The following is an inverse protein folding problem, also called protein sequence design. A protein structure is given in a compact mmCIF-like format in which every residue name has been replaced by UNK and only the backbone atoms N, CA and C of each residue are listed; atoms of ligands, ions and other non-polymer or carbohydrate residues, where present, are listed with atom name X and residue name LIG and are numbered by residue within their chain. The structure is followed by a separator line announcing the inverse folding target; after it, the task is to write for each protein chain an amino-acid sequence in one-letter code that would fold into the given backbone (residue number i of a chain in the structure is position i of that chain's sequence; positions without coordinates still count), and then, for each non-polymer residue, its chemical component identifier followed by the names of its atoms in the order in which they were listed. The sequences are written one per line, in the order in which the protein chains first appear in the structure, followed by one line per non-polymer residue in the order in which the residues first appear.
data_IF_819025886602
#
_entry.id   IF_819025886602
#
_cell.length_a   1.000
_cell.length_b   1.000
_cell.length_c   1.000
_cell.angle_alpha   90.00
_cell.angle_beta   90.00
_cell.angle_gamma   90.00
#
_symmetry.space_group_name_H-M   'P 1'
#
loop_
_entity.id
_entity.type
_entity.pdbx_description
1 polymer ?
#
# COMPACT_ATOMS: atom_id res chain seq x y z
N UNK A 1 -4.46 -11.82 -9.31
CA UNK A 1 -3.69 -10.80 -10.13
C UNK A 1 -2.33 -11.42 -9.46
N UNK A 2 -1.37 -11.14 -10.80
CA UNK A 2 0.52 -11.60 -9.98
C UNK A 2 0.92 -10.14 -9.67
N UNK A 3 1.99 -10.73 -8.90
CA UNK A 3 2.82 -9.80 -7.77
C UNK A 3 2.83 -8.22 -8.37
N UNK A 4 3.46 -8.91 -10.09
CA UNK A 4 3.45 -6.82 -11.24
C UNK A 4 2.61 -6.51 -11.35
N UNK A 5 1.27 -7.36 -11.50
CA UNK A 5 -0.09 -6.83 -11.68
C UNK A 5 -0.66 -5.77 -10.87
N UNK A 6 -0.22 -6.24 -9.35
CA UNK A 6 -0.96 -5.96 -8.31
C UNK A 6 -0.14 -4.73 -7.89
N UNK A 7 1.60 -5.04 -7.88
CA UNK A 7 2.50 -3.66 -7.52
C UNK A 7 2.26 -2.25 -8.97
N UNK A 8 2.04 -2.77 -10.13
CA UNK A 8 1.85 -1.62 -10.80
C UNK A 8 0.42 -0.63 -10.55
N UNK A 9 -0.37 -1.25 -9.81
CA UNK A 9 -1.82 -0.36 -9.28
C UNK A 9 -1.70 0.14 -8.06
N UNK A 10 -0.64 -0.39 -7.59
CA UNK A 10 0.03 0.05 -6.23
C UNK A 10 0.85 1.36 -6.21
N UNK A 11 2.14 1.14 -7.44
CA UNK A 11 2.60 2.43 -7.42
C UNK A 11 1.95 3.35 -8.56
N UNK A 12 0.72 3.43 -8.66
CA UNK A 12 0.22 4.49 -9.90
C UNK A 12 -0.41 5.26 -9.05
N UNK A 13 0.22 5.65 -7.95
CA UNK A 13 -0.68 6.73 -7.01
C UNK A 13 -1.25 7.90 -7.42
N UNK A 14 -0.91 8.21 -8.53
CA UNK A 14 -1.77 9.59 -9.64
C UNK A 14 -2.91 9.16 -9.92
N UNK A 15 -3.48 7.78 -9.84
CA UNK A 15 -4.81 7.61 -10.19
C UNK A 15 -5.70 6.89 -8.58
N UNK A 16 -4.99 7.20 -7.67
CA UNK A 16 -5.84 6.93 -6.32
C UNK A 16 -7.01 7.75 -6.14
N UNK A 17 -7.03 8.85 -6.59
CA UNK A 17 -8.06 10.02 -6.79
C UNK A 17 -9.68 9.14 -7.17
N UNK A 18 -9.19 8.18 -8.36
CA UNK A 18 -10.56 7.84 -9.41
C UNK A 18 -10.71 6.42 -8.57
N UNK A 19 -10.42 5.64 -7.74
CA UNK A 19 -10.78 4.55 -6.78
C UNK A 19 -10.21 4.36 -5.51
N UNK A 20 -9.83 4.80 -4.66
CA UNK A 20 -9.24 4.51 -3.43
C UNK A 20 -10.40 5.72 -2.65
N UNK A 21 -10.75 5.03 -1.75
CA UNK A 21 -11.86 5.55 -1.07
C UNK A 21 -11.75 6.93 -0.43
N UNK A 22 -12.02 7.91 -0.22
CA UNK A 22 -11.88 9.20 0.41
C UNK A 22 -10.74 9.93 0.02
N UNK A 23 -10.13 8.90 -0.91
CA UNK A 23 -9.02 9.72 -1.53
C UNK A 23 -9.27 11.01 -2.90
N UNK A 24 -9.67 12.18 -2.41
CA UNK A 24 -10.07 13.11 -3.16
C UNK A 24 -9.18 13.98 -3.92
N UNK A 25 -8.00 14.05 -3.72
CA UNK A 25 -6.41 14.11 -4.97
C UNK A 25 -5.92 13.58 -4.93
N UNK A 26 -4.84 13.17 -5.76
CA UNK A 26 -3.78 12.24 -5.78
C UNK A 26 -2.94 12.65 -6.87
N UNK A 27 -1.92 13.34 -6.43
CA UNK A 27 -1.43 14.30 -7.59
C UNK A 27 0.73 13.59 -6.87
N UNK A 28 1.19 12.61 -7.95
CA UNK A 28 3.06 12.77 -8.21
C UNK A 28 4.15 13.57 -8.91
N UNK A 29 4.56 14.51 -8.26
CA UNK A 29 5.74 15.03 -8.36
C UNK A 29 6.86 14.41 -9.40
N UNK A 30 6.99 14.53 -10.43
CA UNK A 30 7.49 13.82 -11.34
C UNK A 30 9.01 14.90 -11.36
N UNK A 31 9.36 15.86 -10.70
CA UNK A 31 10.25 16.97 -10.98
C UNK A 31 11.44 16.40 -9.71
N UNK A 32 11.46 15.94 -8.90
CA UNK A 32 12.21 15.25 -7.68
C UNK A 32 12.97 13.75 -7.89
N UNK A 33 13.19 13.66 -9.35
CA UNK A 33 14.01 12.37 -8.98
C UNK A 33 15.81 13.03 -9.34
N UNK A 34 15.86 13.78 -7.93
CA UNK A 34 17.61 13.79 -7.75
C UNK A 34 18.02 12.54 -7.38
N UNK A 35 18.45 12.22 -7.85
CA UNK A 35 20.22 11.61 -7.21
C UNK A 35 20.27 11.13 -6.10
N UNK A 36 19.73 10.21 -5.41
CA UNK A 36 19.80 9.53 -4.29
C UNK A 36 20.02 7.81 -4.96
N UNK A 37 20.91 8.28 -5.66
CA UNK A 37 21.33 6.20 -5.84
C UNK A 37 21.72 5.96 -4.99
N UNK A 38 21.32 5.94 -3.50
CA UNK A 38 21.89 5.11 -2.12
C UNK A 38 20.95 4.11 -2.85
N UNK A 39 21.89 3.03 -2.58
CA UNK A 39 21.42 1.82 -2.36
C UNK A 39 20.62 1.92 -1.16
N UNK A 40 19.27 1.32 -1.29
CA UNK A 40 18.33 1.01 -0.40
C UNK A 40 19.42 -0.63 0.43
N UNK A 41 20.52 -0.39 0.97
CA UNK A 41 20.99 -1.42 2.03
C UNK A 41 20.09 -1.69 3.00
N UNK A 42 19.07 -2.92 2.37
CA UNK A 42 18.37 -3.75 3.03
C UNK A 42 19.05 -4.59 3.81
N UNK A 43 19.27 -4.77 5.56
CA UNK A 43 20.18 -4.84 6.60
C UNK A 43 20.23 -6.46 6.49
N UNK A 44 18.87 -7.60 5.72
CA UNK A 44 18.61 -8.47 5.43
C UNK A 44 18.93 -9.27 4.16
N UNK A 45 19.27 -8.52 3.38
CA UNK A 45 19.77 -8.97 2.14
C UNK A 45 21.07 -9.23 1.45
N UNK A 46 21.97 -9.60 2.39
CA UNK A 46 23.56 -9.75 1.93
C UNK A 46 23.58 -8.81 1.38
N UNK A 47 23.62 -7.52 1.23
CA UNK A 47 24.39 -6.36 0.76
C UNK A 47 23.66 -6.46 -0.52
N UNK A 48 23.02 -7.09 -1.31
CA UNK A 48 22.07 -6.64 -2.43
C UNK A 48 22.15 -5.12 -2.76
N UNK A 49 22.06 -4.73 -3.26
CA UNK A 49 21.68 -3.36 -4.61
C UNK A 49 19.91 -3.71 -4.75
N UNK A 50 19.50 -3.09 -4.28
CA UNK A 50 17.95 -3.17 -4.45
C UNK A 50 17.38 -1.59 -5.63
N UNK A 51 16.63 -1.96 -7.00
CA UNK A 51 16.43 -0.40 -7.57
C UNK A 51 15.92 -0.10 -6.47
N UNK A 52 15.89 1.29 -6.34
CA UNK A 52 14.72 1.95 -5.44
C UNK A 52 14.44 3.51 -6.41
N UNK A 53 12.35 3.32 -6.20
CA UNK A 53 12.63 4.89 -6.67
C UNK A 53 11.32 5.23 -5.67
N UNK A 54 12.19 6.57 -5.36
CA UNK A 54 11.54 7.55 -4.36
C UNK A 54 10.64 8.61 -5.16
N UNK A 55 9.34 9.02 -4.92
CA UNK A 55 8.54 9.86 -5.47
C UNK A 55 7.98 10.68 -4.50
N UNK A 56 7.53 12.01 -4.17
CA UNK A 56 7.02 12.62 -3.50
C UNK A 56 5.37 12.84 -4.14
N UNK A 57 4.13 12.62 -3.47
CA UNK A 57 3.09 12.73 -3.80
C UNK A 57 2.08 13.34 -2.85
N UNK A 58 1.49 14.44 -3.33
CA UNK A 58 0.42 14.81 -2.43
C UNK A 58 -1.00 14.14 -2.53
N UNK A 59 -1.53 13.57 -1.24
CA UNK A 59 -2.99 12.72 -1.15
C UNK A 59 -3.62 13.98 -0.55
N UNK A 60 -4.94 13.55 -0.90
CA UNK A 60 -6.12 14.71 0.07
C UNK A 60 -7.09 13.57 0.33
N UNK A 61 -7.23 13.47 1.99
CA UNK A 61 -8.18 12.36 2.26
C UNK A 61 -9.33 13.25 2.88
N UNK A 62 -10.48 12.67 2.51
CA UNK A 62 -11.72 13.10 3.16
C UNK A 62 -12.43 11.80 4.01
N UNK A 63 -12.38 11.90 5.30
CA UNK A 63 -12.73 10.76 5.52
C UNK A 63 -14.06 11.44 7.00
N UNK A 64 -15.19 11.57 6.78
CA UNK A 64 -16.03 11.67 7.87
C UNK A 64 -16.29 13.05 7.47
N UNK A 65 -16.45 14.00 8.64
CA UNK A 65 -16.65 15.56 8.77
C UNK A 65 -15.62 16.31 8.21
N UNK A 66 -13.82 15.36 7.67
CA UNK A 66 -13.04 16.30 7.75
C UNK A 66 -12.10 16.02 6.37
N UNK A 67 -11.67 17.32 5.54
CA UNK A 67 -10.54 16.93 4.77
C UNK A 67 -9.13 17.42 5.09
N UNK A 68 -8.38 16.45 4.84
CA UNK A 68 -6.65 16.69 5.23
C UNK A 68 -6.20 16.49 3.69
N UNK A 69 -5.00 17.38 3.64
CA UNK A 69 -4.20 17.03 2.88
C UNK A 69 -2.70 16.85 3.71
N UNK A 70 -2.04 16.16 2.94
CA UNK A 70 -1.00 15.21 3.59
C UNK A 70 0.41 15.38 2.27
N UNK A 71 1.55 15.38 2.21
CA UNK A 71 2.44 15.35 1.42
C UNK A 71 3.15 13.89 1.81
N UNK A 72 2.96 12.47 1.06
CA UNK A 72 3.67 11.72 1.26
C UNK A 72 4.66 11.04 -0.11
N UNK A 73 5.89 10.21 0.92
CA UNK A 73 6.55 9.76 -0.04
C UNK A 73 6.43 8.28 -0.73
N UNK A 74 6.45 8.03 -1.73
CA UNK A 74 6.46 6.92 -2.15
C UNK A 74 7.51 5.99 -2.55
N UNK A 75 7.92 4.98 -2.11
CA UNK A 75 9.00 4.29 -1.84
C UNK A 75 8.97 2.90 -2.68
N UNK A 76 9.39 2.91 -3.83
CA UNK A 76 9.05 1.57 -4.51
C UNK A 76 10.53 0.86 -4.22
N UNK A 77 10.03 -0.37 -3.65
CA UNK A 77 11.55 -1.48 -3.96
C UNK A 77 11.37 -2.45 -4.66
N UNK A 78 12.22 -3.02 -6.08
CA UNK A 78 12.18 -4.09 -6.36
C UNK A 78 12.76 -5.48 -5.44
N UNK A 79 12.18 -6.37 -5.85
CA UNK A 79 11.78 -6.65 -6.63
C UNK A 79 9.80 -6.63 -6.01
N UNK A 80 9.53 -6.56 -4.40
CA UNK A 80 7.87 -6.87 -4.45
C UNK A 80 7.66 -5.65 -3.17
N UNK A 81 8.44 -4.76 -2.75
CA UNK A 81 8.28 -3.73 -1.86
C UNK A 81 7.38 -2.26 -2.21
N UNK A 82 6.37 -1.85 -1.54
CA UNK A 82 6.36 -0.54 -1.45
C UNK A 82 6.02 0.19 -0.19
N UNK A 83 6.47 1.01 -0.18
CA UNK A 83 6.30 2.09 1.54
C UNK A 83 6.15 3.33 0.77
N UNK A 84 4.71 3.82 1.54
CA UNK A 84 4.30 5.12 1.35
C UNK A 84 4.71 5.80 3.15
N UNK A 85 5.00 6.49 2.79
CA UNK A 85 4.84 7.41 4.70
C UNK A 85 4.58 8.89 3.94
N UNK A 86 3.43 9.28 4.90
CA UNK A 86 3.28 10.73 5.04
C UNK A 86 4.41 11.57 5.56
N UNK A 87 4.84 12.99 5.23
CA UNK A 87 5.67 13.63 5.34
C UNK A 87 5.08 14.36 7.14
N UNK A 88 5.17 14.54 7.80
CA UNK A 88 4.42 14.63 9.12
C UNK A 88 4.57 16.35 8.81
N UNK A 89 5.13 16.68 8.72
CA UNK A 89 5.11 18.27 8.80
C UNK A 89 3.86 19.34 7.78
N UNK A 90 2.89 18.65 6.89
CA UNK A 90 2.40 19.45 6.53
C UNK A 90 0.75 18.67 6.92
N UNK A 91 0.44 17.77 7.88
CA UNK A 91 -0.73 17.25 8.47
C UNK A 91 -0.79 17.24 9.72
N UNK A 92 -2.09 18.28 9.76
CA UNK A 92 -2.87 18.07 11.42
C UNK A 92 -3.30 17.20 11.84
N UNK A 93 -3.52 16.16 10.92
CA UNK A 93 -4.41 15.13 11.65
C UNK A 93 -3.26 14.12 11.56
N UNK A 94 -2.50 13.60 11.47
CA UNK A 94 -1.55 12.77 11.34
C UNK A 94 -0.46 13.19 12.37
N UNK A 95 0.37 12.47 13.42
CA UNK A 95 1.55 12.12 13.73
C UNK A 95 2.34 11.78 12.78
N UNK A 96 1.97 10.57 12.50
CA UNK A 96 2.70 9.55 11.48
C UNK A 96 1.53 8.63 10.91
N UNK A 97 1.89 8.72 9.60
CA UNK A 97 0.79 7.88 8.66
C UNK A 97 2.15 6.97 7.79
N UNK A 98 1.65 5.91 7.70
CA UNK A 98 2.80 4.73 6.98
C UNK A 98 2.26 3.25 6.59
N UNK A 99 2.32 3.11 5.08
CA UNK A 99 1.95 2.18 4.66
C UNK A 99 2.65 1.47 4.13
N UNK A 100 2.66 0.08 4.15
CA UNK A 100 3.92 -0.88 3.60
C UNK A 100 2.77 -1.77 3.07
N UNK A 101 3.25 -2.37 1.84
CA UNK A 101 2.57 -3.21 1.08
C UNK A 101 3.92 -4.33 0.61
N UNK A 102 3.90 -5.35 0.64
CA UNK A 102 4.79 -6.20 0.37
C UNK A 102 4.07 -7.29 -0.66
N UNK A 103 4.43 -7.80 -2.01
CA UNK A 103 3.78 -9.06 -3.11
C UNK A 103 4.68 -10.15 -2.84
N UNK A 104 4.27 -11.29 -2.01
CA UNK A 104 4.67 -12.39 -2.10
C UNK A 104 4.00 -13.40 -2.95
N UNK A 105 4.93 -14.08 -4.20
CA UNK A 105 4.74 -14.82 -5.06
C UNK A 105 4.42 -16.51 -4.25
N UNK A 106 2.95 -16.66 -4.89
CA UNK A 106 2.53 -18.32 -4.13
C UNK A 106 3.86 -19.13 -4.29
N UNK A 107 4.71 -19.38 -5.39
CA UNK A 107 5.89 -20.22 -4.98
C UNK A 107 7.07 -19.37 -3.80
N UNK A 108 6.87 -18.51 -3.16
CA UNK A 108 7.63 -18.55 -2.17
C UNK A 108 6.96 -18.65 -0.68
N UNK A 109 5.89 -18.65 -0.84
CA UNK A 109 5.14 -18.84 0.31
C UNK A 109 5.42 -20.48 1.13
N UNK A 110 5.80 -20.56 2.07
CA UNK A 110 5.80 -22.22 2.63
C UNK A 110 4.46 -23.16 2.76
N UNK A 111 5.18 -24.22 2.09
CA UNK A 111 4.17 -25.26 1.91
C UNK A 111 3.01 -25.34 2.91
N UNK A 112 3.29 -25.29 4.34
CA UNK A 112 2.61 -25.23 5.45
C UNK A 112 1.04 -24.57 5.27
N UNK A 113 2.66 -23.52 5.29
CA UNK A 113 1.50 -21.69 5.55
C UNK A 113 0.55 -21.92 3.79
N UNK A 114 0.67 -21.90 2.65
CA UNK A 114 0.31 -22.45 1.92
C UNK A 114 -0.74 -23.25 1.41
N UNK A 115 -0.79 -24.30 2.25
CA UNK A 115 -2.11 -25.09 3.22
C UNK A 115 -3.38 -24.73 3.64
N UNK A 116 -2.45 -24.28 4.77
CA UNK A 116 -3.95 -23.17 5.31
C UNK A 116 -4.45 -22.34 5.20
N UNK A 117 -3.69 -21.51 4.15
CA UNK A 117 -4.69 -20.70 3.26
C UNK A 117 -5.60 -20.82 1.87
N UNK A 118 -5.48 -22.35 1.48
CA UNK A 118 -5.98 -23.27 1.03
C UNK A 118 -7.60 -23.52 1.44
N UNK A 119 -7.49 -23.81 2.82
CA UNK A 119 -9.00 -23.93 3.80
C UNK A 119 -9.36 -23.02 4.39
N UNK A 120 -9.05 -21.63 4.11
CA UNK A 120 -9.57 -20.50 4.37
C UNK A 120 -10.50 -20.15 3.32
N UNK A 121 -11.91 -20.37 3.31
CA UNK A 121 -13.38 -20.38 3.07
C UNK A 121 -13.41 -19.07 2.36
N UNK A 122 -12.92 -17.67 2.83
CA UNK A 122 -12.50 -16.77 2.12
C UNK A 122 -11.51 -16.37 1.23
N UNK A 123 -10.66 -17.09 1.23
CA UNK A 123 -9.74 -17.36 0.30
C UNK A 123 -9.72 -18.15 -1.14
N UNK A 124 -10.35 -19.42 -0.66
CA UNK A 124 -10.99 -20.53 -1.94
C UNK A 124 -11.32 -19.57 -3.01
N UNK A 125 -12.03 -19.08 -3.09
CA UNK A 125 -12.52 -18.46 -4.40
C UNK A 125 -11.33 -16.96 -4.76
N UNK A 126 -10.90 -16.83 -4.35
CA UNK A 126 -9.79 -15.86 -4.77
C UNK A 126 -8.73 -16.43 -5.48
N UNK A 127 -7.98 -17.68 -5.14
CA UNK A 127 -7.30 -18.57 -5.98
C UNK A 127 -7.75 -19.20 -6.82
N UNK A 128 -7.40 -18.60 -8.29
CA UNK A 128 -8.25 -18.99 -9.56
C UNK A 128 -7.67 -20.66 -9.64
N UNK A 129 -8.60 -21.28 -10.45
CA UNK A 129 -8.28 -22.61 -10.73
C UNK A 129 -6.70 -23.26 -11.30
N UNK A 130 -5.54 -22.41 -11.51
CA UNK A 130 -4.28 -22.71 -12.05
C UNK A 130 -3.36 -22.60 -11.53
N UNK A 131 -3.73 -21.51 -10.00
CA UNK A 131 -2.55 -21.38 -9.41
C UNK A 131 -1.18 -20.15 -9.92
N UNK A 132 -0.92 -20.58 -11.01
CA UNK A 132 -0.57 -19.82 -11.49
C UNK A 132 -0.23 -18.19 -11.45
N UNK A 133 0.09 -17.49 -10.94
CA UNK A 133 0.08 -16.09 -10.76
C UNK A 133 -0.93 -15.28 -10.45
N UNK A 134 -1.46 -16.00 -9.02
CA UNK A 134 -1.67 -15.29 -7.31
C UNK A 134 -0.76 -14.72 -6.49
N UNK A 135 -0.79 -13.62 -5.84
CA UNK A 135 0.30 -13.58 -4.73
C UNK A 135 -0.70 -13.09 -3.50
N UNK A 136 0.09 -13.65 -2.51
CA UNK A 136 -0.23 -12.88 -1.43
C UNK A 136 0.29 -11.49 -1.03
N UNK A 137 -1.12 -10.72 -0.72
CA UNK A 137 -0.39 -8.89 -0.51
C UNK A 137 -0.15 -8.94 1.03
N UNK A 138 0.64 -8.85 1.82
CA UNK A 138 0.98 -8.21 2.80
C UNK A 138 0.48 -6.44 3.31
N UNK A 139 -0.47 -6.11 3.71
CA UNK A 139 -0.69 -4.94 3.37
C UNK A 139 -0.87 -4.69 5.14
N UNK A 140 0.53 -3.45 5.38
CA UNK A 140 0.61 -2.94 6.95
C UNK A 140 0.10 -1.28 6.88
N UNK A 141 -0.76 -0.84 8.04
CA UNK A 141 -1.31 0.33 8.31
C UNK A 141 -0.82 0.72 9.16
N UNK A 142 0.23 1.79 9.66
CA UNK A 142 0.56 2.52 10.95
C UNK A 142 0.45 3.45 11.31
N UNK A 143 -0.25 4.46 11.73
CA UNK A 143 -0.84 5.91 12.17
C UNK A 143 -0.93 5.91 13.09
N UNK A 144 -0.74 7.36 13.95
CA UNK A 144 -0.71 7.98 15.24
C UNK A 144 -1.57 9.54 14.39
N UNK A 145 -3.07 9.77 15.29
CA UNK A 145 -3.41 10.87 15.42
C UNK A 145 -2.71 11.89 16.20
N UNK A 146 -3.30 13.06 16.30
CA UNK A 146 -2.45 14.34 16.89
C UNK A 146 -3.60 14.25 18.26
N UNK A 147 -4.48 14.44 17.98
CA UNK A 147 -6.11 14.32 18.76
C UNK A 147 -5.82 12.90 19.56
N UNK A 148 -6.11 12.49 20.61
CA UNK A 148 -6.21 11.13 21.74
C UNK A 148 -7.96 10.83 21.34
N UNK A 149 -9.03 11.46 21.23
CA UNK A 149 -10.44 11.30 20.93
C UNK A 149 -10.65 11.03 19.65
N UNK A 150 -9.58 11.54 18.47
CA UNK A 150 -9.70 10.70 16.77
C UNK A 150 -9.03 9.25 17.36
N UNK A 151 -7.93 9.29 17.42
CA UNK A 151 -7.52 7.66 17.63
C UNK A 151 -8.82 6.56 18.13
N UNK A 152 -9.39 7.07 19.30
CA UNK A 152 -10.45 5.86 19.97
C UNK A 152 -11.22 6.13 18.88
N UNK A 153 -12.24 7.14 18.71
CA UNK A 153 -13.31 7.06 17.76
C UNK A 153 -13.04 6.00 16.17
N UNK A 154 -11.40 6.17 15.89
CA UNK A 154 -10.79 5.96 14.74
C UNK A 154 -10.68 4.37 14.74
N UNK A 155 -10.22 4.08 15.87
CA UNK A 155 -10.30 2.19 16.24
C UNK A 155 -11.55 1.85 16.19
N UNK A 156 -12.54 2.31 16.36
CA UNK A 156 -14.02 1.70 16.17
C UNK A 156 -14.68 1.72 14.82
N UNK A 157 -14.02 2.22 13.88
CA UNK A 157 -14.11 1.82 11.78
C UNK A 157 -13.26 1.44 11.38
N UNK A 158 -11.70 1.15 12.10
CA UNK A 158 -10.33 1.15 11.34
C UNK A 158 -10.79 -0.13 10.23
N UNK A 159 -11.54 -2.01 10.52
CA UNK A 159 -12.02 -2.30 9.96
C UNK A 159 -12.42 -2.42 8.94
N UNK A 160 -13.86 -1.55 9.25
CA UNK A 160 -14.23 -1.10 7.58
C UNK A 160 -13.48 -0.14 6.82
N UNK A 161 -12.47 0.83 7.14
CA UNK A 161 -11.77 1.31 6.45
C UNK A 161 -10.74 0.49 5.66
N UNK A 162 -10.15 -0.54 6.16
CA UNK A 162 -8.91 -1.41 5.47
C UNK A 162 -10.20 -2.74 4.55
N UNK A 163 -11.13 -2.99 4.82
CA UNK A 163 -11.81 -3.54 3.78
C UNK A 163 -12.16 -2.95 2.42
N UNK A 164 -12.98 -1.01 2.97
CA UNK A 164 -13.05 -0.73 1.43
C UNK A 164 -11.99 -0.28 0.44
N UNK A 165 -10.73 -0.33 1.48
CA UNK A 165 -9.10 -0.10 1.14
C UNK A 165 -8.88 -1.48 -0.15
N UNK A 166 -8.84 -2.27 0.52
CA UNK A 166 -8.37 -3.66 -0.25
C UNK A 166 -9.38 -4.24 -1.48
N UNK A 167 -10.56 -3.65 -0.89
CA UNK A 167 -11.76 -3.89 -2.11
C UNK A 167 -11.35 -3.06 -3.19
N UNK A 168 -10.97 -1.53 -2.89
CA UNK A 168 -11.02 -0.93 -4.32
C UNK A 168 -9.80 -1.08 -4.90
N UNK A 169 -8.59 -1.99 -4.27
CA UNK A 169 -7.45 -2.20 -4.47
C UNK A 169 -7.88 -3.28 -5.70
N UNK A 170 -8.40 -4.11 -5.37
CA UNK A 170 -8.70 -5.29 -6.19
C UNK A 170 -10.08 -5.19 -6.85
N UNK A 171 -10.49 -4.13 -6.82
CA UNK A 171 -11.84 -3.65 -8.07
C UNK A 171 -10.82 -3.03 -9.11
N UNK A 172 -9.83 -2.32 -8.84
CA UNK A 172 -9.00 -1.74 -9.89
C UNK A 172 -8.37 -2.80 -11.05
N UNK A 173 -7.76 -3.68 -10.16
CA UNK A 173 -6.73 -4.52 -10.58
C UNK A 173 -7.75 -5.39 -11.49
N UNK A 174 -9.23 -5.57 -11.06
CA UNK A 174 -10.03 -6.42 -12.26
C UNK A 174 -10.81 -5.05 -13.23
N UNK A 175 -9.96 -3.68 -13.34
CA UNK A 175 -10.75 -2.87 -14.11
C UNK A 175 -9.30 -2.70 -15.80
N UNK A 176 -7.98 -2.82 -14.88
CA UNK A 176 -7.14 -2.62 -15.61
C UNK A 176 -6.24 -4.08 -16.07
N UNK A 177 -6.61 -5.16 -15.97
CA UNK A 177 -6.35 -6.25 -16.14
C UNK A 177 -7.25 -7.58 -16.35
#
# INVERSE_FOLDING_TARGET
FSPEQIFKVVVDVDKYHKFVPWCTKSVVYHQQVSLANRPSIVPEARGLVVPSRRVPADLEVGYSAFQERYTSMVTSEEPWRVEVKALSHNSNLFRELRTTWEFIPLSAVPAPQLRALRYDPKLYHSMGQDGSGACLVRFHIKFQFTSELYSRVSQMFFDGVCKEMVNAFKNRCRQVY
#
